data_IF_391285824143
#
_entry.id   IF_391285824143
#
_cell.length_a   1.000
_cell.length_b   1.000
_cell.length_c   1.000
_cell.angle_alpha   90.00
_cell.angle_beta   90.00
_cell.angle_gamma   90.00
#
_symmetry.space_group_name_H-M   'P 1'
#
loop_
_entity.id
_entity.type
_entity.pdbx_description
1 polymer ?
#
# COMPACT_ATOMS: atom_id res chain seq x y z
N UNK A 1 -21.28 -6.35 21.08
CA UNK A 1 -21.51 -7.49 20.34
C UNK A 1 -20.56 -8.74 20.53
N UNK A 2 -20.97 -10.10 19.42
CA UNK A 2 -20.20 -10.96 19.57
C UNK A 2 -18.91 -10.61 18.79
N UNK A 3 -19.39 -10.08 17.88
CA UNK A 3 -17.98 -10.10 16.61
C UNK A 3 -16.87 -9.20 17.42
N UNK A 4 -17.07 -7.80 18.05
CA UNK A 4 -15.98 -7.18 18.63
C UNK A 4 -14.95 -8.34 20.04
N UNK A 5 -16.27 -9.31 20.35
CA UNK A 5 -14.99 -10.00 21.14
C UNK A 5 -14.16 -11.09 20.43
N UNK A 6 -14.76 -11.21 19.06
CA UNK A 6 -13.87 -12.11 18.40
C UNK A 6 -12.81 -11.12 17.74
N UNK A 7 -12.81 -10.28 17.81
CA UNK A 7 -12.00 -9.28 17.35
C UNK A 7 -10.50 -8.84 18.17
N UNK A 8 -11.25 -8.95 19.80
CA UNK A 8 -10.13 -8.75 20.74
C UNK A 8 -9.59 -10.44 20.77
N UNK A 9 -10.09 -11.17 20.67
CA UNK A 9 -9.34 -12.56 20.73
C UNK A 9 -8.80 -12.94 19.74
N UNK A 10 -8.56 -12.19 18.00
CA UNK A 10 -8.03 -11.85 17.44
C UNK A 10 -6.70 -11.23 17.82
N UNK A 11 -6.60 -9.82 18.32
CA UNK A 11 -5.69 -9.22 18.29
C UNK A 11 -4.70 -9.56 19.99
N UNK A 12 -5.32 -10.56 21.13
CA UNK A 12 -4.82 -10.79 21.86
C UNK A 12 -3.74 -12.51 21.04
N UNK A 13 -4.10 -13.13 20.49
CA UNK A 13 -3.64 -13.84 20.07
C UNK A 13 -2.66 -13.72 18.59
N UNK A 14 -2.40 -12.63 18.32
CA UNK A 14 -1.85 -12.05 17.62
C UNK A 14 -0.26 -12.30 17.13
N UNK A 15 0.50 -13.25 16.41
CA UNK A 15 1.09 -13.66 16.29
C UNK A 15 2.84 -12.56 16.70
N UNK A 16 2.70 -11.28 16.23
CA UNK A 16 3.15 -9.62 15.97
C UNK A 16 3.39 -9.37 17.21
N UNK A 17 2.28 -9.12 18.02
CA UNK A 17 2.21 -9.05 19.64
C UNK A 17 2.98 -9.89 20.33
N UNK A 18 2.93 -11.04 20.59
CA UNK A 18 3.80 -12.17 21.08
C UNK A 18 4.97 -12.36 20.78
N UNK A 19 5.29 -12.11 19.58
CA UNK A 19 6.93 -12.19 18.86
C UNK A 19 7.56 -10.93 19.43
N UNK A 20 6.96 -10.05 19.75
CA UNK A 20 7.67 -8.15 19.86
C UNK A 20 8.06 -7.80 21.53
N UNK A 21 6.65 -8.45 22.56
CA UNK A 21 6.44 -8.37 23.51
C UNK A 21 5.60 -6.98 23.52
N UNK A 22 5.39 -6.09 22.96
CA UNK A 22 4.30 -5.29 22.49
C UNK A 22 2.98 -4.97 23.02
N UNK A 23 3.06 -4.88 24.29
CA UNK A 23 1.78 -4.46 25.26
C UNK A 23 0.72 -3.55 24.46
N UNK A 24 1.77 -2.43 24.08
CA UNK A 24 1.46 -1.02 23.23
C UNK A 24 0.76 -1.29 22.25
N UNK A 25 1.16 -2.39 21.13
CA UNK A 25 1.07 -2.43 20.15
C UNK A 25 -0.69 -3.31 19.76
N UNK A 26 -1.13 -4.40 21.22
CA UNK A 26 -2.52 -4.94 21.01
C UNK A 26 -3.46 -3.69 21.40
N UNK A 27 -3.01 -2.50 22.47
CA UNK A 27 -4.09 -1.69 22.86
C UNK A 27 -4.39 -1.09 21.60
N UNK A 28 -3.86 -0.99 20.54
CA UNK A 28 -4.05 -0.15 19.39
C UNK A 28 -4.65 -0.67 18.22
N UNK A 29 -4.66 -2.22 18.26
CA UNK A 29 -5.51 -2.88 17.13
C UNK A 29 -6.53 -2.61 17.84
N UNK A 30 -6.78 -3.02 19.38
CA UNK A 30 -8.27 -3.17 20.06
C UNK A 30 -9.15 -2.07 19.91
N UNK A 31 -8.53 -0.86 19.82
CA UNK A 31 -8.79 0.68 19.74
C UNK A 31 -9.24 1.05 18.36
N UNK A 32 -9.11 0.72 17.42
CA UNK A 32 -8.88 0.71 15.92
C UNK A 32 -10.54 0.72 15.67
N UNK A 33 -11.65 0.38 16.01
CA UNK A 33 -12.76 0.44 15.90
C UNK A 33 -13.10 1.92 16.50
N UNK A 34 -12.44 2.10 17.55
CA UNK A 34 -13.20 3.32 17.90
C UNK A 34 -12.51 4.56 17.72
N UNK A 35 -11.24 4.51 17.32
CA UNK A 35 -10.43 5.87 16.98
C UNK A 35 -10.98 6.26 15.16
N UNK A 36 -10.08 7.24 14.92
CA UNK A 36 -9.75 7.37 13.27
C UNK A 36 -9.55 6.18 12.58
N UNK A 37 -9.98 5.82 11.28
CA UNK A 37 -9.28 4.48 10.74
C UNK A 37 -9.90 4.98 9.48
N UNK A 38 -9.04 4.51 8.31
CA UNK A 38 -9.40 5.02 6.96
C UNK A 38 -10.27 6.22 6.43
N UNK A 39 -11.36 6.50 7.16
CA UNK A 39 -12.08 7.06 6.29
C UNK A 39 -12.57 8.21 7.89
N UNK A 40 -12.58 9.16 7.73
CA UNK A 40 -13.27 9.98 9.20
C UNK A 40 -14.90 9.63 9.04
N UNK A 41 -15.35 9.47 8.25
CA UNK A 41 -16.75 9.17 8.33
C UNK A 41 -17.09 7.95 8.52
N UNK A 42 -16.42 7.32 8.33
CA UNK A 42 -16.77 5.70 8.83
C UNK A 42 -17.51 5.27 10.10
N UNK A 43 -18.19 4.15 10.16
CA UNK A 43 -19.05 4.03 11.31
C UNK A 43 -18.44 2.76 11.75
N UNK A 44 -18.50 2.66 13.10
CA UNK A 44 -18.34 1.87 14.16
C UNK A 44 -17.82 0.40 13.68
N UNK A 45 -18.85 0.10 13.20
CA UNK A 45 -19.29 -1.48 12.36
C UNK A 45 -18.17 -1.64 11.25
N UNK A 46 -18.18 -0.58 10.33
CA UNK A 46 -17.68 -0.78 9.20
C UNK A 46 -16.09 -0.79 9.91
N UNK A 47 -15.48 0.21 9.97
CA UNK A 47 -14.02 0.38 10.86
C UNK A 47 -13.73 -1.33 11.31
N UNK A 48 -15.18 -2.28 12.16
CA UNK A 48 -14.44 -3.22 12.94
C UNK A 48 -14.71 -4.84 11.61
N UNK A 49 -15.29 -4.15 10.74
CA UNK A 49 -15.20 -5.18 9.93
C UNK A 49 -13.95 -5.32 9.21
N UNK A 50 -13.53 -3.88 8.80
CA UNK A 50 -12.10 -3.86 8.09
C UNK A 50 -11.51 -4.14 8.68
N UNK A 51 -11.01 -3.59 10.33
CA UNK A 51 -9.58 -4.03 11.05
C UNK A 51 -9.89 -5.38 11.66
N UNK A 52 -10.56 -6.15 11.68
CA UNK A 52 -11.25 -7.65 11.64
C UNK A 52 -10.50 -8.39 10.59
N UNK A 53 -10.48 -8.15 8.90
CA UNK A 53 -10.33 -8.62 7.87
C UNK A 53 -9.20 -8.67 7.89
N UNK A 54 -8.77 -7.24 8.32
CA UNK A 54 -7.28 -6.61 7.86
C UNK A 54 -6.52 -7.83 8.72
N UNK A 55 -5.84 -7.77 10.07
CA UNK A 55 -5.57 -8.83 11.20
C UNK A 55 -5.67 -10.23 10.43
N UNK A 56 -6.90 -10.69 10.41
CA UNK A 56 -6.99 -11.65 9.63
C UNK A 56 -5.66 -12.39 8.41
N UNK A 57 -6.18 -11.07 7.72
CA UNK A 57 -5.25 -10.96 6.00
C UNK A 57 -3.73 -11.01 6.56
N UNK A 58 -3.08 -10.86 7.64
CA UNK A 58 -1.89 -10.37 7.60
C UNK A 58 -1.97 -11.80 8.12
N UNK A 59 -2.38 -12.02 9.04
CA UNK A 59 -1.84 -13.36 10.14
C UNK A 59 -2.01 -14.73 9.60
N UNK A 60 -2.95 -14.20 7.97
CA UNK A 60 -2.70 -15.97 7.83
C UNK A 60 -2.13 -15.71 6.65
N UNK A 61 -1.68 -14.04 5.93
CA UNK A 61 -0.65 -14.39 4.11
C UNK A 61 0.40 -14.54 5.00
N UNK A 62 1.12 -13.61 5.99
CA UNK A 62 2.92 -13.75 6.35
C UNK A 62 3.28 -14.76 7.28
N UNK A 63 4.15 -15.50 7.00
CA UNK A 63 4.92 -16.30 7.91
C UNK A 63 5.19 -15.44 9.07
N UNK A 64 4.58 -16.37 10.44
CA UNK A 64 5.55 -15.74 11.68
C UNK A 64 7.01 -15.15 11.25
N UNK A 65 7.77 -15.85 11.36
CA UNK A 65 9.25 -15.05 11.01
C UNK A 65 9.39 -14.06 10.11
N UNK A 66 8.58 -13.60 9.50
CA UNK A 66 8.35 -12.31 8.90
C UNK A 66 7.95 -11.33 9.68
N UNK A 67 7.17 -11.53 10.39
CA UNK A 67 6.37 -10.25 11.04
C UNK A 67 7.36 -9.85 11.66
N UNK A 68 8.38 -9.70 12.67
CA UNK A 68 8.98 -9.01 13.56
C UNK A 68 9.66 -8.08 12.84
N UNK A 69 10.04 -8.15 11.04
CA UNK A 69 11.04 -7.39 9.90
C UNK A 69 9.62 -6.52 9.84
N UNK A 70 8.02 -6.62 9.57
CA UNK A 70 7.35 -6.34 8.87
C UNK A 70 6.76 -5.10 10.01
N UNK A 71 6.86 -5.31 11.36
CA UNK A 71 6.45 -4.40 12.38
C UNK A 71 7.56 -3.52 13.04
N UNK A 72 8.74 -3.48 12.21
CA UNK A 72 10.05 -2.74 12.28
C UNK A 72 10.08 -1.65 12.31
N UNK A 73 9.25 -0.50 12.99
CA UNK A 73 9.20 0.81 12.36
C UNK A 73 10.40 1.50 12.29
N UNK A 74 11.56 1.39 13.16
CA UNK A 74 12.67 1.71 13.28
C UNK A 74 13.79 1.46 11.76
N UNK A 75 13.31 0.35 11.07
CA UNK A 75 13.57 0.04 9.52
C UNK A 75 12.71 0.64 8.60
N UNK A 76 11.87 0.95 8.90
CA UNK A 76 10.29 0.86 7.98
C UNK A 76 10.08 0.08 7.62
N UNK A 77 9.86 -1.34 8.26
CA UNK A 77 9.64 -2.48 7.39
C UNK A 77 10.70 -3.40 7.28
N UNK A 78 10.40 -3.95 6.10
CA UNK A 78 11.41 -5.00 5.53
C UNK A 78 11.77 -4.35 3.95
N UNK A 79 12.89 -4.09 3.36
CA UNK A 79 12.83 -4.59 1.93
C UNK A 79 12.33 -5.24 1.39
N UNK A 80 11.57 -5.28 0.12
CA UNK A 80 11.30 -6.38 -0.94
C UNK A 80 12.34 -6.44 -1.80
N UNK A 81 12.06 -4.84 -2.44
CA UNK A 81 12.69 -5.10 -3.91
C UNK A 81 13.67 -3.60 -3.95
N UNK A 82 14.56 -3.96 -4.99
CA UNK A 82 15.32 -2.45 -5.55
C UNK A 82 15.17 -2.02 -7.07
N UNK A 83 14.98 -1.18 -7.41
CA UNK A 83 14.12 -0.68 -8.77
C UNK A 83 15.37 0.05 -9.30
N UNK A 84 16.14 -0.38 -10.23
CA UNK A 84 17.54 0.36 -10.53
C UNK A 84 17.29 1.50 -11.69
N UNK A 85 17.77 2.45 -11.27
CA UNK A 85 17.90 3.38 -11.70
C UNK A 85 18.79 3.79 -12.95
N UNK A 86 18.92 4.82 -14.27
CA UNK A 86 19.79 4.65 -14.88
C UNK A 86 21.53 5.39 -14.70
N UNK A 87 21.27 6.26 -13.47
CA UNK A 87 22.54 6.51 -12.57
C UNK A 87 23.51 5.58 -12.19
N UNK A 88 23.01 4.86 -11.94
CA UNK A 88 23.07 3.06 -11.46
C UNK A 88 23.23 3.02 -9.77
N UNK A 89 22.29 4.11 -9.56
CA UNK A 89 21.39 4.00 -8.03
C UNK A 89 20.22 3.05 -7.93
N UNK A 90 19.71 3.04 -6.82
CA UNK A 90 18.63 2.09 -6.97
C UNK A 90 17.04 3.15 -6.27
N UNK A 91 16.10 2.55 -6.20
CA UNK A 91 14.68 3.00 -5.23
C UNK A 91 14.45 1.56 -4.81
N UNK A 92 14.59 2.04 -3.45
CA UNK A 92 14.46 0.88 -2.31
C UNK A 92 12.86 0.46 -1.82
N UNK A 93 12.47 -0.32 -2.58
CA UNK A 93 10.86 -0.98 -1.68
C UNK A 93 10.56 -1.29 -0.78
N UNK A 94 10.33 -0.73 0.22
CA UNK A 94 9.85 -1.57 2.01
C UNK A 94 8.56 -1.88 2.29
N UNK A 95 8.06 -2.84 2.82
CA UNK A 95 6.61 -3.08 3.07
C UNK A 95 6.51 -3.04 4.94
N UNK A 96 5.94 -2.10 5.40
CA UNK A 96 5.60 -2.17 6.47
C UNK A 96 4.13 -2.70 7.15
N UNK A 97 4.16 -3.30 7.84
CA UNK A 97 2.97 -3.11 8.65
C UNK A 97 3.11 -2.45 9.66
N UNK A 98 2.16 -1.88 10.27
CA UNK A 98 1.87 -0.96 11.71
C UNK A 98 0.48 -0.79 12.12
N UNK A 99 0.51 -1.10 14.30
CA UNK A 99 -0.55 -1.24 14.43
C UNK A 99 -0.80 0.22 14.55
N UNK A 100 -0.50 1.42 14.45
CA UNK A 100 -0.59 3.19 14.47
C UNK A 100 -1.09 3.95 13.20
N UNK A 101 -1.18 2.81 11.89
CA UNK A 101 -1.53 3.15 10.83
C UNK A 101 -3.21 3.66 11.05
N UNK A 102 -3.68 5.33 10.64
CA UNK A 102 -4.73 4.88 10.99
C UNK A 102 -4.86 5.29 9.34
N UNK A 103 -4.36 5.20 8.44
CA UNK A 103 -4.59 5.07 7.08
C UNK A 103 -4.41 3.74 6.57
N UNK A 104 -4.19 2.81 7.25
CA UNK A 104 -4.25 0.83 6.53
C UNK A 104 -2.84 0.62 7.67
N UNK A 105 -3.10 -1.22 7.52
CA UNK A 105 -2.66 -1.37 8.33
C UNK A 105 -1.24 -2.01 7.58
N UNK A 106 -1.17 -1.56 6.32
CA UNK A 106 0.14 -1.98 5.62
C UNK A 106 0.43 -1.04 4.83
N UNK A 107 1.86 -0.57 4.74
CA UNK A 107 2.32 0.43 3.84
C UNK A 107 3.35 0.08 2.82
N UNK A 108 2.68 0.29 1.78
CA UNK A 108 4.25 0.52 0.29
C UNK A 108 5.30 1.50 0.52
N UNK A 109 6.39 1.94 0.97
CA UNK A 109 7.13 2.96 0.75
C UNK A 109 8.43 2.69 -0.27
N UNK A 110 8.80 3.78 -0.71
CA UNK A 110 10.16 3.97 -1.78
C UNK A 110 11.04 4.93 -0.95
N UNK A 111 12.39 4.26 -1.51
CA UNK A 111 13.24 4.93 -0.65
C UNK A 111 14.44 5.44 -1.73
N UNK A 112 15.39 6.30 -1.75
CA UNK A 112 16.16 7.29 -2.37
C UNK A 112 17.36 7.28 -1.66
N UNK A 113 18.19 6.03 -1.45
CA UNK A 113 19.11 6.14 0.29
C UNK A 113 17.93 5.88 1.49
N UNK A 114 17.98 6.90 1.92
CA UNK A 114 17.58 7.22 3.68
C UNK A 114 16.49 7.69 2.85
N UNK A 115 16.43 8.08 2.49
CA UNK A 115 15.29 9.68 1.79
C UNK A 115 13.96 9.07 1.37
N UNK A 116 12.75 9.22 2.23
CA UNK A 116 11.48 8.52 1.46
C UNK A 116 10.82 9.21 0.49
N UNK A 117 10.80 8.58 -0.76
CA UNK A 117 10.16 9.45 -1.77
C UNK A 117 9.10 9.23 -2.20
N UNK A 118 8.12 8.47 -2.29
CA UNK A 118 6.62 8.01 -1.68
C UNK A 118 6.07 6.87 -0.85
N UNK A 119 5.01 7.05 -0.80
CA UNK A 119 3.99 5.78 -0.07
C UNK A 119 2.65 5.73 -0.31
N UNK A 120 2.20 4.73 0.13
CA UNK A 120 0.48 4.28 0.23
C UNK A 120 0.24 3.47 1.65
N UNK A 121 -0.73 3.50 1.89
CA UNK A 121 -1.00 2.89 3.03
C UNK A 121 -2.49 2.56 2.45
N UNK A 122 -2.62 1.50 3.13
CA UNK A 122 -3.89 0.12 2.50
C UNK A 122 -4.41 -0.67 3.87
N UNK A 123 -5.24 -1.56 3.75
CA UNK A 123 -5.50 -2.37 4.67
C UNK A 123 -6.43 -3.31 3.20
N UNK A 124 -5.67 -4.78 3.22
CA UNK A 124 -6.19 -5.63 2.73
C UNK A 124 -7.14 -6.47 3.76
N UNK A 125 -8.32 -7.32 3.23
CA UNK A 125 -9.11 -7.90 4.21
C UNK A 125 -8.82 -9.48 3.88
N UNK A 126 -9.09 -10.25 4.48
CA UNK A 126 -9.36 -12.16 4.36
C UNK A 126 -9.81 -12.10 2.97
N UNK A 127 -11.47 -11.89 2.89
CA UNK A 127 -12.44 -11.47 1.98
C UNK A 127 -12.36 -10.93 0.91
N UNK A 128 -10.65 -10.48 0.54
CA UNK A 128 -10.34 -10.03 -1.01
C UNK A 128 -10.31 -8.90 -1.03
N UNK A 129 -11.00 -8.06 -0.58
CA UNK A 129 -10.86 -6.56 -0.72
C UNK A 129 -9.56 -5.44 -0.15
N UNK A 130 -9.40 -4.48 -1.01
CA UNK A 130 -8.24 -3.56 -0.35
C UNK A 130 -9.01 -2.27 -0.46
N UNK A 131 -8.44 -1.70 0.81
CA UNK A 131 -8.43 -0.05 1.20
C UNK A 131 -7.74 0.96 1.26
N UNK A 132 -7.46 1.44 0.18
CA UNK A 132 -6.46 2.54 0.16
C UNK A 132 -6.71 3.74 1.17
N UNK A 133 -6.00 3.97 2.19
CA UNK A 133 -6.46 5.33 2.95
C UNK A 133 -5.66 6.79 2.77
N UNK A 134 -4.20 6.28 2.66
CA UNK A 134 -3.66 7.46 1.76
C UNK A 134 -2.68 7.14 1.07
N UNK A 135 -2.06 8.15 0.44
CA UNK A 135 -0.69 8.14 -0.43
C UNK A 135 -0.29 9.77 -0.31
N UNK A 136 1.13 9.92 -0.47
CA UNK A 136 1.85 11.01 -0.09
C UNK A 136 2.98 11.04 -0.48
N UNK A 137 3.37 11.72 -0.73
CA UNK A 137 5.30 12.22 -1.32
C UNK A 137 5.68 12.58 -0.18
N UNK A 138 7.30 11.83 0.07
CA UNK A 138 8.21 12.09 0.77
C UNK A 138 8.30 13.70 1.35
N UNK A 139 8.54 14.48 2.43
CA UNK A 139 8.84 15.26 2.99
C UNK A 139 10.15 15.66 2.43
N UNK A 140 11.55 14.74 2.70
CA UNK A 140 12.90 15.15 1.71
C UNK A 140 13.07 16.01 0.86
N UNK A 141 12.18 15.16 -0.23
CA UNK A 141 12.44 15.24 -1.95
C UNK A 141 11.87 16.82 -2.28
N UNK A 142 12.65 17.39 -2.96
CA UNK A 142 11.45 18.79 -3.85
C UNK A 142 11.48 18.43 -5.04
N UNK A 143 10.51 18.50 -5.66
CA UNK A 143 10.02 19.39 -6.47
C UNK A 143 11.11 18.95 -7.77
N UNK A 144 12.11 19.39 -7.65
CA UNK A 144 13.20 19.43 -8.92
C UNK A 144 14.03 17.78 -8.67
N UNK A 145 13.86 17.48 -7.74
CA UNK A 145 14.37 15.98 -7.46
C UNK A 145 13.10 14.72 -7.80
N UNK A 146 11.99 15.22 -8.03
CA UNK A 146 11.02 14.30 -8.13
C UNK A 146 10.83 14.12 -9.54
N UNK A 147 11.20 15.29 -10.69
CA UNK A 147 11.46 15.83 -11.83
C UNK A 147 12.55 14.95 -12.63
N UNK A 148 13.67 14.91 -11.84
CA UNK A 148 15.03 14.32 -11.80
C UNK A 148 14.84 12.85 -12.10
N UNK A 149 13.97 12.40 -10.63
CA UNK A 149 13.98 10.80 -10.78
C UNK A 149 12.79 10.34 -11.95
N UNK A 150 11.80 11.38 -11.84
CA UNK A 150 11.05 10.72 -13.08
C UNK A 150 11.53 10.88 -14.67
N UNK A 151 12.93 10.96 -14.80
CA UNK A 151 13.69 10.84 -15.75
C UNK A 151 14.65 9.57 -15.87
N UNK A 152 15.03 9.28 -14.59
CA UNK A 152 15.77 8.31 -14.58
C UNK A 152 14.68 7.23 -14.47
N UNK A 153 13.02 7.08 -14.42
CA UNK A 153 12.73 6.27 -14.04
C UNK A 153 11.58 6.24 -15.65
N UNK A 154 12.32 6.93 -16.98
CA UNK A 154 11.46 6.42 -18.03
C UNK A 154 10.29 7.75 -17.98
N UNK A 155 10.26 8.31 -17.33
CA UNK A 155 9.31 9.09 -17.40
C UNK A 155 7.98 8.98 -16.63
N UNK A 156 8.21 7.62 -15.69
CA UNK A 156 7.34 7.28 -14.92
C UNK A 156 7.11 7.89 -13.10
N UNK A 157 6.26 8.81 -12.79
CA UNK A 157 6.08 9.52 -11.75
C UNK A 157 6.13 9.11 -10.52
N UNK A 158 7.09 8.88 -9.44
CA UNK A 158 6.53 8.54 -8.21
C UNK A 158 5.56 7.49 -8.11
N UNK A 159 4.70 8.81 -7.99
CA UNK A 159 3.24 8.57 -8.16
C UNK A 159 2.31 7.49 -8.51
N UNK A 160 3.21 7.68 -9.38
CA UNK A 160 2.30 6.46 -10.29
C UNK A 160 3.04 4.88 -10.00
N UNK A 161 4.43 5.28 -9.90
CA UNK A 161 5.03 3.85 -9.50
C UNK A 161 4.92 3.37 -8.18
N UNK A 162 4.28 3.73 -7.16
CA UNK A 162 4.17 3.08 -6.48
C UNK A 162 2.44 2.81 -6.20
N UNK A 163 1.79 3.18 -6.79
CA UNK A 163 0.23 2.77 -7.79
C UNK A 163 0.50 1.32 -8.22
N UNK A 164 1.17 1.26 -9.34
CA UNK A 164 1.87 0.19 -9.84
C UNK A 164 2.57 -0.76 -8.72
N UNK A 165 2.93 -0.27 -8.18
CA UNK A 165 4.00 -1.81 -7.14
C UNK A 165 2.80 -2.24 -6.15
N UNK A 166 1.60 -0.97 -6.08
CA UNK A 166 0.02 -1.44 -5.25
C UNK A 166 -0.80 -2.89 -5.93
N UNK A 167 -0.87 -2.56 -7.24
CA UNK A 167 -1.72 -3.54 -8.20
C UNK A 167 -0.50 -4.64 -8.08
N UNK A 168 0.89 -4.53 -8.30
CA UNK A 168 1.27 -5.76 -8.02
C UNK A 168 1.29 -7.00 -6.93
N UNK A 169 1.02 -5.84 -5.84
CA UNK A 169 0.75 -6.69 -4.81
C UNK A 169 -0.59 -7.05 -4.56
N UNK A 170 -1.92 -6.48 -4.49
CA UNK A 170 -2.83 -6.80 -5.21
C UNK A 170 -2.91 -7.87 -5.83
N UNK A 171 -2.63 -8.12 -7.24
CA UNK A 171 -2.84 -9.17 -8.30
C UNK A 171 -2.01 -10.40 -7.30
N UNK A 172 -1.05 -10.63 -6.75
CA UNK A 172 -0.21 -11.95 -5.82
C UNK A 172 -1.33 -12.22 -5.47
N UNK A 173 -2.14 -11.77 -4.76
CA UNK A 173 -3.05 -11.76 -3.33
C UNK A 173 -4.39 -12.18 -3.91
N UNK A 174 -4.54 -11.93 -5.32
CA UNK A 174 -6.09 -11.73 -6.14
C UNK A 174 -6.81 -10.88 -5.86
N UNK A 175 -6.31 -9.91 -5.08
CA UNK A 175 -7.29 -9.14 -4.46
C UNK A 175 -7.93 -8.21 -5.83
N UNK A 176 -9.21 -7.86 -6.07
CA UNK A 176 -10.08 -6.97 -7.34
C UNK A 176 -10.81 -6.30 -7.27
N UNK A 177 -11.11 -6.40 -5.58
CA UNK A 177 -12.22 -4.94 -5.20
C UNK A 177 -11.56 -4.24 -4.07
N UNK A 178 -11.27 -3.12 -5.13
CA UNK A 178 -10.22 -1.86 -4.48
C UNK A 178 -11.05 -0.51 -4.45
N UNK A 179 -10.87 -0.19 -3.19
CA UNK A 179 -11.59 1.66 -2.72
C UNK A 179 -10.31 2.27 -1.81
N UNK A 180 -10.35 3.65 -2.75
CA UNK A 180 -9.50 4.45 -2.45
C UNK A 180 -10.16 5.66 -1.81
N UNK A 181 -9.91 6.48 -0.77
CA UNK A 181 -9.97 7.20 -0.22
C UNK A 181 -10.22 8.88 -1.18
N UNK A 182 -11.14 9.56 -0.63
CA UNK A 182 -11.40 10.86 -1.44
C UNK A 182 -10.53 11.61 -0.17
N UNK A 183 -9.88 12.69 -0.55
CA UNK A 183 -8.92 13.69 0.19
C UNK A 183 -10.07 14.44 1.17
N UNK A 184 -11.22 14.48 1.03
CA UNK A 184 -12.25 15.45 2.05
C UNK A 184 -12.42 14.80 3.01
N UNK A 185 -12.58 12.95 2.66
CA UNK A 185 -12.73 11.88 3.78
C UNK A 185 -11.67 11.49 4.95
N UNK A 186 -11.11 12.05 4.28
CA UNK A 186 -9.44 11.84 4.89
C UNK A 186 -9.27 11.32 6.15
N UNK A 187 -8.42 10.55 7.18
CA UNK A 187 -8.83 10.74 8.89
C UNK A 187 -8.05 12.40 8.89
N UNK A 188 -7.46 13.14 7.98
CA UNK A 188 -6.44 14.06 8.23
C UNK A 188 -6.82 15.11 7.36
N UNK A 189 -7.72 14.94 6.81
CA UNK A 189 -8.33 15.56 5.59
C UNK A 189 -7.95 17.14 5.57
N UNK A 190 -7.55 17.42 6.84
CA UNK A 190 -6.97 18.92 6.93
C UNK A 190 -5.21 19.29 7.15
N UNK A 191 -4.93 18.17 6.55
CA UNK A 191 -3.63 17.83 6.70
C UNK A 191 -2.95 17.76 5.09
N UNK A 192 -4.08 17.33 4.11
CA UNK A 192 -3.84 17.03 3.06
C UNK A 192 -3.66 18.09 2.14
N UNK A 193 -2.93 18.14 1.46
CA UNK A 193 -2.51 19.58 0.46
C UNK A 193 -3.11 19.07 -1.06
N UNK A 194 -3.27 17.88 -1.29
CA UNK A 194 -3.29 17.36 -3.03
C UNK A 194 -4.34 16.77 -2.96
N UNK A 195 -5.49 17.37 -4.15
CA UNK A 195 -6.47 16.35 -4.18
C UNK A 195 -5.96 14.79 -5.10
N UNK A 196 -6.67 13.61 -4.39
CA UNK A 196 -7.14 12.26 -4.43
C UNK A 196 -7.68 12.44 -5.58
N UNK A 197 -8.86 12.71 -5.74
CA UNK A 197 -9.74 12.93 -6.29
C UNK A 197 -9.14 12.55 -8.27
N UNK A 198 -8.29 13.19 -8.32
CA UNK A 198 -7.69 13.79 -9.30
C UNK A 198 -6.81 12.20 -9.93
N UNK A 199 -6.43 12.00 -8.94
CA UNK A 199 -4.97 10.99 -8.87
C UNK A 199 -6.37 9.44 -9.26
N UNK A 200 -7.20 9.35 -8.24
CA UNK A 200 -7.89 7.75 -9.12
C UNK A 200 -8.92 8.32 -9.90
N UNK A 201 -9.04 9.30 -10.31
CA UNK A 201 -9.94 9.44 -11.64
C UNK A 201 -8.76 9.00 -12.82
N UNK A 202 -7.44 9.55 -12.92
CA UNK A 202 -6.50 9.33 -13.55
C UNK A 202 -6.08 7.95 -14.12
N UNK A 203 -6.30 7.22 -13.04
CA UNK A 203 -5.87 5.69 -13.07
C UNK A 203 -7.74 4.73 -13.25
N UNK A 204 -8.56 5.33 -13.29
CA UNK A 204 -9.36 5.01 -14.19
C UNK A 204 -10.83 4.79 -12.72
N UNK A 205 -10.31 5.37 -11.93
CA UNK A 205 -11.15 5.21 -10.48
C UNK A 205 -12.42 5.63 -11.12
N UNK A 206 -13.37 5.40 -10.25
CA UNK A 206 -14.96 6.23 -10.80
C UNK A 206 -15.68 6.17 -8.79
N UNK A 207 -16.06 7.34 -8.97
CA UNK A 207 -16.78 7.92 -7.72
C UNK A 207 -17.79 6.98 -7.22
N UNK A 208 -17.53 6.46 -5.99
CA UNK A 208 -18.19 5.63 -5.20
C UNK A 208 -19.09 6.00 -3.95
N UNK A 209 -19.58 5.12 -3.31
CA UNK A 209 -20.26 6.17 -1.81
C UNK A 209 -19.73 6.46 -0.83
N UNK A 210 -19.97 7.50 -0.27
CA UNK A 210 -19.62 7.51 1.40
C UNK A 210 -18.04 7.93 1.47
N UNK A 211 -17.52 8.67 -0.06
CA UNK A 211 -16.45 9.20 0.50
C UNK A 211 -14.99 8.12 -0.25
N UNK A 212 -15.51 6.90 -0.90
CA UNK A 212 -14.72 6.38 -1.60
C UNK A 212 -14.71 6.44 -2.58
N UNK A 213 -13.68 6.00 -3.87
CA UNK A 213 -14.00 5.83 -5.27
C UNK A 213 -13.27 4.39 -5.31
N UNK A 214 -13.43 3.53 -6.26
CA UNK A 214 -14.13 2.63 -6.74
C UNK A 214 -12.35 2.06 -7.74
N UNK A 215 -11.76 1.92 -7.77
CA UNK A 215 -10.71 1.32 -8.48
C UNK A 215 -10.58 0.26 -9.17
N UNK A 216 -10.15 0.17 -10.86
CA UNK A 216 -9.82 -0.87 -11.60
C UNK A 216 -9.22 -2.42 -10.70
N UNK A 217 -9.93 -3.06 -10.77
CA UNK A 217 -9.46 -4.24 -10.67
C UNK A 217 -8.14 -4.27 -10.86
N UNK A 218 -7.44 -4.08 -12.21
CA UNK A 218 -6.25 -4.29 -12.45
C UNK A 218 -5.58 -2.79 -13.22
N UNK A 219 -4.24 -2.86 -13.54
CA UNK A 219 -4.08 -1.62 -13.45
C UNK A 219 -4.53 -1.30 -15.14
N UNK A 220 -4.76 -0.27 -15.76
CA UNK A 220 -5.05 0.15 -17.33
C UNK A 220 -4.03 0.35 -17.75
N UNK A 221 -3.28 -0.24 -18.72
CA UNK A 221 -2.67 -0.41 -19.59
C UNK A 221 -3.10 0.10 -21.12
N UNK A 222 -1.77 0.85 -21.63
CA UNK A 222 -2.12 1.81 -22.60
C UNK A 222 -1.68 0.43 -23.99
N UNK A 223 -2.03 0.24 -25.08
CA UNK A 223 -0.69 -0.84 -25.98
C UNK A 223 -0.16 0.31 -26.87
N UNK A 224 1.22 -0.15 -27.48
CA UNK A 224 1.71 -0.09 -28.18
C UNK A 224 0.92 1.43 -29.26
N UNK A 225 0.39 0.34 -29.90
CA UNK A 225 0.08 1.12 -31.11
C UNK A 225 -0.90 2.43 -30.88
N UNK A 226 -1.32 2.76 -29.46
CA UNK A 226 -2.12 4.28 -28.52
C UNK A 226 -1.06 4.90 -28.64
N UNK A 227 0.71 4.61 -28.67
CA UNK A 227 1.49 5.55 -28.17
C UNK A 227 1.84 5.81 -29.80
N UNK A 228 2.16 7.62 -30.03
CA UNK A 228 2.77 8.01 -30.79
C UNK A 228 4.54 7.40 -30.86
N UNK A 229 4.55 7.35 -32.42
CA UNK A 229 5.50 6.91 -32.90
C UNK A 229 7.25 6.70 -32.17
N UNK A 230 7.19 8.51 -32.12
CA UNK A 230 8.47 8.98 -31.37
C UNK A 230 8.42 8.62 -29.61
N UNK A 231 7.42 8.19 -29.16
CA UNK A 231 7.32 8.05 -27.68
C UNK A 231 7.46 6.19 -27.45
N UNK A 232 7.41 5.68 -28.73
CA UNK A 232 7.30 4.15 -28.19
C UNK A 232 8.61 3.44 -27.83
N UNK A 233 9.78 3.84 -27.65
CA UNK A 233 11.09 3.54 -26.96
C UNK A 233 11.31 3.82 -26.18
N UNK A 234 10.20 5.20 -25.55
CA UNK A 234 10.20 5.21 -23.96
C UNK A 234 9.33 4.17 -23.52
N UNK A 235 8.56 3.92 -23.94
CA UNK A 235 7.08 3.83 -23.34
C UNK A 235 7.07 2.35 -23.13
N UNK A 236 8.03 1.27 -23.94
CA UNK A 236 8.63 -0.02 -23.99
C UNK A 236 9.73 0.18 -23.28
N UNK A 237 10.65 0.34 -22.35
CA UNK A 237 11.02 0.69 -21.45
C UNK A 237 10.84 0.86 -20.08
N UNK A 238 9.85 1.98 -20.12
CA UNK A 238 8.96 2.16 -19.04
C UNK A 238 7.99 1.27 -18.57
N UNK A 239 7.34 0.43 -19.39
CA UNK A 239 6.25 -1.18 -19.32
C UNK A 239 7.45 -2.28 -18.77
N UNK A 240 8.33 -2.03 -19.37
CA UNK A 240 9.59 -3.35 -19.09
C UNK A 240 9.97 -3.01 -17.81
N UNK A 241 10.65 -1.93 -17.43
CA UNK A 241 11.01 -1.49 -15.66
C UNK A 241 9.49 -1.91 -14.34
N UNK A 242 8.10 -1.83 -15.26
CA UNK A 242 7.18 -1.83 -14.26
C UNK A 242 6.89 -3.22 -14.26
N UNK A 243 7.09 -4.34 -15.58
CA UNK A 243 7.02 -5.30 -15.10
C UNK A 243 8.09 -6.02 -14.02
N UNK A 244 9.07 -5.90 -15.15
CA UNK A 244 10.30 -6.73 -13.86
C UNK A 244 9.79 -6.42 -12.52
N UNK A 245 9.82 -4.81 -11.76
CA UNK A 245 9.48 -4.58 -10.65
C UNK A 245 8.18 -5.33 -10.25
N UNK A 246 7.17 -5.57 -10.88
CA UNK A 246 6.06 -6.25 -10.21
C UNK A 246 6.47 -7.85 -10.18
N UNK A 247 7.42 -8.57 -11.47
CA UNK A 247 8.28 -9.84 -10.95
C UNK A 247 8.72 -10.00 -9.80
N UNK A 248 9.57 -9.13 -9.71
CA UNK A 248 10.48 -9.36 -8.41
C UNK A 248 10.10 -8.87 -7.25
N UNK A 249 9.02 -7.86 -7.07
CA UNK A 249 7.80 -7.60 -6.45
C UNK A 249 7.04 -9.34 -5.37
N UNK A 250 6.81 -9.95 -7.08
CA UNK A 250 6.33 -11.42 -6.21
C UNK A 250 6.88 -12.47 -5.80
N UNK A 251 7.92 -12.19 -6.18
CA UNK A 251 9.26 -13.21 -5.56
C UNK A 251 9.55 -12.84 -4.62
N UNK A 252 9.58 -11.59 -3.99
CA UNK A 252 9.99 -11.00 -2.73
C UNK A 252 8.86 -11.63 -1.17
N UNK A 253 7.74 -11.58 -2.15
CA UNK A 253 6.08 -12.00 -1.44
C UNK A 253 6.06 -12.96 -1.32
N UNK A 254 6.33 -14.04 -2.26
CA UNK A 254 6.88 -15.34 -1.99
C UNK A 254 7.53 -16.06 -0.83
N UNK A 255 8.91 -15.39 -0.94
CA UNK A 255 10.20 -15.77 0.79
C UNK A 255 9.10 -14.95 2.00
N UNK A 256 8.24 -14.28 1.78
CA UNK A 256 7.44 -14.37 3.18
C UNK A 256 6.10 -14.36 3.46
N UNK A 257 5.66 -15.06 2.64
CA UNK A 257 3.80 -15.31 2.67
C UNK A 257 3.70 -17.00 2.48
N UNK A 258 2.87 -17.35 3.72
CA UNK A 258 2.55 -18.57 3.53
C UNK A 258 2.82 -19.44 2.75
N UNK A 259 3.33 -20.22 2.03
CA UNK A 259 2.94 -21.18 0.88
C UNK A 259 1.29 -21.78 0.70
N UNK A 260 0.65 -21.18 -0.20
CA UNK A 260 -0.34 -21.66 -0.51
C UNK A 260 -0.40 -22.80 -1.27
N UNK A 261 -1.68 -23.41 -0.20
CA UNK A 261 -1.49 -25.04 -0.53
C UNK A 261 -2.49 -25.18 -2.23
N UNK A 262 -1.94 -25.74 -3.32
CA UNK A 262 -2.45 -25.32 -4.02
C UNK A 262 -3.93 -25.93 -4.23
#
# INVERSE_FOLDING_TARGET
GGKYKEYQTLCENYACAKLTGATEGLVNFEDKPFKAYLNKKMSKRAKLNIAHGALNFIEKTFRPEALPQLYDMAAFGRSLIAIPLKNGTCIDVKLLASPFQEEGELMLLMFLGDRRVYSICFSCTADGQAWIGGIQGGKDIDNEEVKALTKELYGIRPKNLIITLLYGFLSHFNIKEIYAIDSHYHVKSERVKTSYSELWLEIGGEKHRRGWYKLPPSEIKKSLEEVKSKHRSQFIKREGLKELAQLDLAAALRDICVKRNG
#
